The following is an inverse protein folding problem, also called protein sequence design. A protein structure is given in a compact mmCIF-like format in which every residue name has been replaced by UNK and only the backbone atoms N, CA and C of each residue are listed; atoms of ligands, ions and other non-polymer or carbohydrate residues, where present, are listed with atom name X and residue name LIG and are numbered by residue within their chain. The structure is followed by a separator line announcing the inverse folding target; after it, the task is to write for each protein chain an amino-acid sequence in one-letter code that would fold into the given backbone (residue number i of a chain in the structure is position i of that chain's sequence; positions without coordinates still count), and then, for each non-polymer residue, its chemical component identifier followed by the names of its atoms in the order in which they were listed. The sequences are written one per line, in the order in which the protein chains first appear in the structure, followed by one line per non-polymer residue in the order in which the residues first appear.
data_IF_924898291214
#
_entry.id   IF_924898291214
#
_cell.length_a   1.000
_cell.length_b   1.000
_cell.length_c   1.000
_cell.angle_alpha   90.00
_cell.angle_beta   90.00
_cell.angle_gamma   90.00
#
_symmetry.space_group_name_H-M   'P 1'
#
loop_
_entity.id
_entity.type
_entity.pdbx_description
1 polymer ?
#
# COMPACT_ATOMS: atom_id res chain seq x y z
N UNK A 1 20.19 -11.35 -19.43
CA UNK A 1 19.47 -10.25 -19.88
C UNK A 1 18.49 -10.49 -18.41
N UNK A 2 18.75 -9.89 -16.98
CA UNK A 2 18.13 -10.29 -16.20
C UNK A 2 18.84 -8.95 -15.02
N UNK A 3 19.53 -8.61 -15.34
CA UNK A 3 20.00 -7.29 -14.38
C UNK A 3 18.66 -5.77 -14.45
N UNK A 4 18.74 -5.73 -15.09
CA UNK A 4 17.74 -4.42 -15.19
C UNK A 4 16.40 -4.83 -14.91
N UNK A 5 15.36 -5.43 -14.80
CA UNK A 5 14.57 -5.75 -14.15
C UNK A 5 14.36 -6.01 -12.37
N UNK A 6 15.48 -5.86 -11.84
CA UNK A 6 15.59 -6.27 -10.85
C UNK A 6 15.45 -4.84 -10.29
N UNK A 7 16.31 -4.12 -10.85
CA UNK A 7 16.62 -2.50 -10.35
C UNK A 7 15.28 -1.81 -10.40
N UNK A 8 14.48 -1.96 -11.91
CA UNK A 8 13.32 -1.25 -12.06
C UNK A 8 11.85 -1.91 -11.03
N UNK A 9 12.03 -2.93 -10.40
CA UNK A 9 11.07 -3.32 -9.43
C UNK A 9 11.53 -3.26 -8.45
N UNK A 10 12.67 -3.39 -7.91
CA UNK A 10 13.10 -2.35 -6.45
C UNK A 10 12.73 -0.98 -6.43
N UNK A 11 13.35 -0.08 -7.32
CA UNK A 11 12.51 1.18 -7.50
C UNK A 11 11.05 1.54 -7.93
N UNK A 12 9.90 0.56 -8.27
CA UNK A 12 8.71 0.69 -8.25
C UNK A 12 8.25 0.03 -6.82
N UNK A 13 8.97 -0.61 -6.28
CA UNK A 13 8.61 -1.06 -4.92
C UNK A 13 8.48 0.01 -4.41
N UNK A 14 10.19 0.78 -4.16
CA UNK A 14 9.90 1.59 -3.24
C UNK A 14 8.89 2.76 -3.13
N UNK A 15 8.41 3.05 -4.70
CA UNK A 15 7.54 4.17 -4.79
C UNK A 15 6.34 3.49 -4.31
N UNK A 16 5.95 2.38 -5.11
CA UNK A 16 4.61 1.67 -3.93
C UNK A 16 4.63 1.92 -2.68
N UNK A 17 5.51 1.66 -1.74
CA UNK A 17 5.69 1.55 -0.35
C UNK A 17 5.77 2.89 -0.07
N UNK A 18 6.05 3.99 -0.75
CA UNK A 18 6.42 5.45 -0.26
C UNK A 18 4.48 5.82 -0.61
N UNK A 19 4.04 4.96 -1.54
CA UNK A 19 2.31 5.80 -2.01
C UNK A 19 2.06 5.34 -0.71
N UNK A 20 1.82 3.84 -0.65
CA UNK A 20 1.09 3.39 0.64
C UNK A 20 0.81 3.62 1.82
N UNK A 21 2.29 3.84 2.32
CA UNK A 21 2.76 5.01 3.27
C UNK A 21 2.07 6.43 3.65
N UNK A 22 1.88 6.84 2.45
CA UNK A 22 0.51 8.19 2.75
C UNK A 22 -0.67 7.85 3.05
N UNK A 23 -1.35 7.10 2.42
CA UNK A 23 -2.42 6.80 2.36
C UNK A 23 -3.07 6.53 4.06
N UNK A 24 -3.69 7.46 4.30
CA UNK A 24 -4.67 8.60 5.74
C UNK A 24 -5.76 7.31 5.80
N UNK A 25 -5.99 7.16 7.04
CA UNK A 25 -7.20 6.99 7.68
C UNK A 25 -8.24 7.63 7.71
N UNK A 26 -9.32 6.93 6.84
CA UNK A 26 -10.31 7.68 6.54
C UNK A 26 -11.30 8.58 7.71
N UNK A 27 -11.38 7.54 8.65
CA UNK A 27 -11.84 8.17 9.96
C UNK A 27 -11.35 8.48 10.88
N UNK A 28 -9.82 8.71 10.75
CA UNK A 28 -8.70 9.08 11.81
C UNK A 28 -7.88 9.69 10.47
N UNK A 29 -7.81 10.93 9.81
CA UNK A 29 -6.90 11.46 8.50
C UNK A 29 -5.78 12.07 9.39
N UNK A 30 -5.69 12.06 10.57
CA UNK A 30 -4.21 12.50 11.04
C UNK A 30 -3.37 11.20 11.42
N UNK A 31 -3.93 10.06 10.74
CA UNK A 31 -2.85 8.75 10.76
C UNK A 31 -2.89 7.85 9.85
N UNK A 32 -1.81 7.46 9.09
CA UNK A 32 -1.61 7.01 8.14
C UNK A 32 -1.27 5.27 8.28
N UNK A 33 -1.44 4.81 7.10
CA UNK A 33 -1.71 3.02 7.23
C UNK A 33 -0.46 2.46 7.97
N UNK A 34 0.39 3.45 7.79
CA UNK A 34 1.97 2.86 8.41
C UNK A 34 1.80 3.38 9.87
N UNK A 35 1.26 4.31 10.54
CA UNK A 35 1.03 4.44 11.71
C UNK A 35 0.23 3.36 12.91
N UNK A 36 -0.38 3.17 12.01
CA UNK A 36 -1.76 2.34 12.56
C UNK A 36 -0.78 0.96 12.42
N UNK A 37 -0.14 0.55 11.70
CA UNK A 37 0.65 -0.69 11.59
C UNK A 37 -0.67 -1.70 11.20
N UNK A 38 -1.39 -1.12 10.02
CA UNK A 38 -2.17 -1.81 9.35
C UNK A 38 -1.31 -2.26 8.12
N UNK A 39 -0.59 -1.49 7.43
CA UNK A 39 0.08 -1.90 6.11
C UNK A 39 1.08 -2.93 6.48
N UNK A 40 0.75 -4.22 5.97
CA UNK A 40 1.37 -5.61 6.59
C UNK A 40 2.96 -5.65 5.43
N UNK A 41 2.53 -5.88 4.05
CA UNK A 41 3.54 -6.05 3.26
C UNK A 41 3.24 -5.09 1.47
N UNK A 42 3.83 -5.00 0.59
CA UNK A 42 4.16 -4.66 -0.18
C UNK A 42 5.10 -5.23 -1.47
N UNK A 43 4.44 -6.44 -2.33
CA UNK A 43 4.86 -6.65 -3.50
C UNK A 43 4.96 -6.13 -4.63
N UNK A 44 5.48 -6.44 -5.59
CA UNK A 44 5.12 -6.64 -6.71
C UNK A 44 5.21 -8.01 -7.85
N UNK A 45 4.14 -8.45 -8.13
CA UNK A 45 3.55 -9.51 -8.49
C UNK A 45 3.12 -9.36 -10.52
N UNK A 46 3.76 -9.63 -11.59
CA UNK A 46 3.32 -9.63 -12.97
C UNK A 46 2.92 -8.82 -13.00
N UNK A 47 3.65 -7.39 -12.48
CA UNK A 47 4.19 -5.86 -13.31
C UNK A 47 2.91 -5.08 -12.55
N UNK A 48 2.09 -6.04 -11.56
CA UNK A 48 0.88 -5.09 -10.41
C UNK A 48 1.63 -4.95 -9.23
N UNK A 49 1.45 -3.56 -8.49
CA UNK A 49 1.73 -3.95 -6.99
C UNK A 49 0.66 -4.41 -6.09
N UNK A 50 0.75 -4.98 -5.33
CA UNK A 50 -0.02 -5.99 -4.31
C UNK A 50 0.03 -5.19 -2.82
N UNK A 51 -0.66 -4.65 -2.44
CA UNK A 51 -0.52 -4.29 -0.67
C UNK A 51 -1.34 -5.15 0.03
N UNK A 52 -0.68 -5.57 1.34
CA UNK A 52 -1.62 -6.40 2.08
C UNK A 52 -1.89 -5.39 2.97
N UNK A 53 -2.94 -5.11 3.37
CA UNK A 53 -3.70 -4.53 4.67
C UNK A 53 -4.49 -5.23 5.52
N UNK A 54 -3.93 -5.33 6.96
CA UNK A 54 -4.66 -5.76 8.08
C UNK A 54 -5.49 -4.74 8.97
N UNK A 55 -6.71 -4.25 8.18
CA UNK A 55 -7.81 -3.52 9.58
C UNK A 55 -7.69 -3.40 10.60
N UNK A 56 -7.79 -3.10 11.76
CA UNK A 56 -8.26 -3.03 13.21
C UNK A 56 -10.08 -3.32 13.03
N UNK A 57 -10.70 -3.23 11.91
CA UNK A 57 -11.93 -3.57 12.25
C UNK A 57 -12.44 -3.98 11.00
N UNK A 58 -12.79 -5.54 10.46
CA UNK A 58 -13.52 -5.80 9.67
C UNK A 58 -14.55 -5.30 8.60
N UNK A 59 -15.19 -4.37 9.66
CA UNK A 59 -16.69 -4.33 8.99
C UNK A 59 -16.84 -2.56 9.26
N UNK A 60 -15.30 -2.12 8.93
CA UNK A 60 -15.38 -0.52 8.47
C UNK A 60 -15.61 0.02 7.16
N UNK A 61 -16.08 1.08 7.16
CA UNK A 61 -16.88 2.04 5.52
C UNK A 61 -15.36 1.99 5.05
N UNK A 62 -14.63 2.49 5.63
CA UNK A 62 -13.15 3.06 5.34
C UNK A 62 -12.22 2.33 4.58
N UNK A 63 -12.87 0.83 4.60
CA UNK A 63 -12.21 0.03 3.56
C UNK A 63 -12.00 0.15 2.43
N UNK A 64 -13.07 0.17 1.89
CA UNK A 64 -13.44 0.88 0.53
C UNK A 64 -12.58 2.02 0.20
N UNK A 65 -12.69 2.84 1.25
CA UNK A 65 -11.63 3.85 0.61
C UNK A 65 -10.44 4.13 0.79
N UNK A 66 -9.99 3.38 1.80
CA UNK A 66 -8.54 3.12 1.82
C UNK A 66 -8.01 2.07 0.61
N UNK A 67 -9.19 1.37 -0.07
CA UNK A 67 -8.81 0.78 -1.17
C UNK A 67 -8.86 1.03 -2.64
N UNK A 68 -9.69 2.15 -2.78
CA UNK A 68 -10.12 3.38 -4.03
C UNK A 68 -8.27 4.35 -3.94
N UNK A 69 -8.00 4.81 -2.96
CA UNK A 69 -6.81 5.04 -2.38
C UNK A 69 -5.02 4.20 -2.99
N UNK A 70 -5.78 3.42 -2.73
CA UNK A 70 -4.52 2.36 -3.31
C UNK A 70 -4.85 2.50 -4.73
N UNK A 71 -5.78 2.72 -5.27
CA UNK A 71 -5.89 1.93 -7.01
C UNK A 71 -5.37 3.42 -8.09
N UNK A 72 -5.20 4.56 -6.86
CA UNK A 72 -5.08 5.84 -7.63
C UNK A 72 -3.59 5.93 -8.06
#
# INVERSE_FOLDING_TARGET
MSATQNTTDAEALDRARAAAARVTDPEMPMLTLVDLGVLRDVTIEDDHVVTTITPTYSGCPAMATMRDDLQR
#
